data_IF_379755079278
#
_entry.id   IF_379755079278
#
_cell.length_a   1.000
_cell.length_b   1.000
_cell.length_c   1.000
_cell.angle_alpha   90.00
_cell.angle_beta   90.00
_cell.angle_gamma   90.00
#
_symmetry.space_group_name_H-M   'P 1'
#
loop_
_entity.id
_entity.type
_entity.pdbx_description
1 polymer ?
#
# COMPACT_ATOMS: atom_id res chain seq x y z
N UNK A 1 32.73 -54.97 86.94
CA UNK A 1 31.29 -54.54 86.68
C UNK A 1 31.63 -55.15 85.12
N UNK A 2 30.15 -56.48 85.35
CA UNK A 2 29.74 -56.71 84.01
C UNK A 2 30.51 -57.22 82.97
N UNK A 3 30.44 -58.15 82.23
CA UNK A 3 29.62 -59.84 82.22
C UNK A 3 29.68 -60.38 80.69
N UNK A 4 29.04 -61.51 80.95
CA UNK A 4 29.42 -62.36 79.90
C UNK A 4 28.50 -61.89 78.49
N UNK A 5 29.20 -62.77 77.34
CA UNK A 5 28.52 -63.51 76.43
C UNK A 5 28.67 -64.63 75.33
N UNK A 6 28.24 -65.61 75.18
CA UNK A 6 28.83 -66.83 74.15
C UNK A 6 28.29 -66.22 73.20
N UNK A 7 28.58 -66.59 72.30
CA UNK A 7 28.02 -66.29 70.89
C UNK A 7 28.67 -67.50 69.31
N UNK A 8 29.13 -68.58 69.66
CA UNK A 8 29.70 -69.22 67.90
C UNK A 8 28.04 -69.76 67.50
N UNK A 9 27.83 -69.10 66.38
CA UNK A 9 26.81 -69.40 65.69
C UNK A 9 27.28 -70.68 64.84
N UNK A 10 26.49 -71.87 65.57
CA UNK A 10 26.72 -73.15 64.19
C UNK A 10 25.78 -73.08 63.13
N UNK A 11 26.58 -72.88 62.05
CA UNK A 11 25.64 -72.79 61.01
C UNK A 11 25.00 -74.07 60.35
N UNK A 12 23.62 -73.66 60.27
CA UNK A 12 22.81 -74.56 60.26
C UNK A 12 22.56 -75.24 58.85
N UNK A 13 23.37 -74.38 57.97
CA UNK A 13 23.18 -74.61 56.32
C UNK A 13 23.91 -75.92 55.69
N UNK A 14 25.28 -75.99 56.25
CA UNK A 14 26.05 -77.23 56.09
C UNK A 14 25.30 -78.70 56.24
N UNK A 15 24.33 -78.90 57.26
CA UNK A 15 23.31 -79.68 57.34
C UNK A 15 21.64 -80.04 56.06
N UNK A 16 21.82 -78.93 55.20
CA UNK A 16 20.71 -78.46 54.26
C UNK A 16 21.13 -79.17 52.85
N UNK A 17 22.18 -78.71 52.64
CA UNK A 17 23.24 -79.25 51.17
C UNK A 17 23.38 -80.95 51.44
N UNK A 18 23.43 -81.56 52.03
CA UNK A 18 23.78 -82.69 51.98
C UNK A 18 22.19 -83.83 51.71
N UNK A 19 21.25 -82.78 51.53
CA UNK A 19 19.79 -83.48 50.89
C UNK A 19 20.30 -83.62 49.40
N UNK A 20 20.14 -84.47 49.02
CA UNK A 20 19.94 -85.27 47.00
C UNK A 20 18.62 -84.19 46.60
N UNK A 21 17.24 -84.02 47.33
CA UNK A 21 16.94 -83.08 46.92
C UNK A 21 16.86 -81.66 47.18
N UNK A 22 17.91 -80.95 47.92
CA UNK A 22 18.17 -79.74 47.93
C UNK A 22 18.58 -78.56 46.94
N UNK A 23 19.49 -79.38 45.52
CA UNK A 23 19.79 -78.96 44.35
C UNK A 23 18.65 -79.02 43.45
N UNK A 24 17.63 -79.80 43.55
CA UNK A 24 16.63 -80.12 42.34
C UNK A 24 15.30 -78.92 43.15
N UNK A 25 15.27 -78.58 44.56
CA UNK A 25 14.72 -77.58 45.11
C UNK A 25 15.12 -76.14 44.72
N UNK A 26 16.63 -76.02 45.02
CA UNK A 26 17.08 -74.90 44.37
C UNK A 26 16.85 -74.63 43.05
N UNK A 27 17.62 -75.37 41.95
CA UNK A 27 16.39 -75.14 40.41
C UNK A 27 15.65 -74.71 40.23
N UNK A 28 14.34 -75.69 40.63
CA UNK A 28 12.93 -75.10 40.84
C UNK A 28 12.42 -73.71 41.48
N UNK A 29 13.08 -73.37 42.24
CA UNK A 29 13.09 -71.69 42.53
C UNK A 29 14.13 -70.62 41.74
N UNK A 30 14.90 -71.17 41.26
CA UNK A 30 15.93 -70.09 40.63
C UNK A 30 15.06 -70.49 38.77
N UNK A 31 14.33 -71.56 38.59
CA UNK A 31 13.45 -71.67 37.03
C UNK A 31 12.33 -70.70 37.34
N UNK A 32 11.68 -70.64 38.50
CA UNK A 32 10.32 -69.72 38.82
C UNK A 32 11.26 -68.45 38.65
N UNK A 33 12.00 -67.66 39.08
CA UNK A 33 12.31 -66.09 39.22
C UNK A 33 12.99 -66.13 37.86
N UNK A 34 13.60 -66.62 37.24
CA UNK A 34 13.80 -66.74 35.42
C UNK A 34 12.72 -66.37 34.80
N UNK A 35 11.11 -67.35 34.69
CA UNK A 35 10.54 -67.42 34.34
C UNK A 35 9.59 -66.38 34.65
N UNK A 36 9.46 -65.54 35.77
CA UNK A 36 8.97 -64.62 36.19
C UNK A 36 9.51 -63.20 36.21
N UNK A 37 11.23 -63.30 35.51
CA UNK A 37 11.60 -61.91 35.25
C UNK A 37 11.54 -62.11 33.74
N UNK A 38 11.41 -63.12 32.72
CA UNK A 38 11.23 -63.59 31.49
C UNK A 38 9.54 -63.00 31.01
N UNK A 39 8.91 -63.28 32.00
CA UNK A 39 7.05 -62.77 31.87
C UNK A 39 7.44 -61.47 31.64
N UNK A 40 7.90 -60.62 32.56
CA UNK A 40 7.82 -59.20 33.09
C UNK A 40 8.42 -58.66 31.90
N UNK A 41 9.75 -59.12 30.87
CA UNK A 41 10.65 -58.79 30.21
C UNK A 41 9.78 -58.58 28.95
N UNK A 42 8.62 -59.94 28.60
CA UNK A 42 7.62 -59.63 27.58
C UNK A 42 6.80 -59.23 27.70
N UNK A 43 6.88 -58.52 29.05
CA UNK A 43 5.29 -57.77 29.34
C UNK A 43 5.87 -56.08 29.20
N UNK A 44 7.45 -55.80 29.16
CA UNK A 44 7.65 -54.55 28.94
C UNK A 44 7.86 -54.84 27.38
N UNK A 45 8.14 -55.05 26.62
CA UNK A 45 8.08 -55.82 25.17
C UNK A 45 6.59 -55.07 24.45
N UNK A 46 5.44 -55.31 25.27
CA UNK A 46 4.05 -55.35 25.31
C UNK A 46 3.88 -53.96 25.56
N UNK A 47 4.64 -52.80 25.60
CA UNK A 47 4.82 -51.71 26.25
C UNK A 47 5.07 -50.47 25.06
N UNK A 48 5.95 -51.56 24.22
CA UNK A 48 6.52 -50.33 23.40
C UNK A 48 5.15 -50.52 22.43
N UNK A 49 5.02 -49.10 21.69
CA UNK A 49 4.07 -49.28 20.40
C UNK A 49 4.13 -49.94 19.30
N UNK A 50 3.90 -51.42 19.21
CA UNK A 50 4.42 -51.72 17.87
C UNK A 50 3.15 -51.03 17.01
N UNK A 51 5.02 -50.52 15.58
CA UNK A 51 4.81 -50.12 14.75
C UNK A 51 4.55 -50.49 13.71
N UNK A 52 3.44 -50.81 13.21
CA UNK A 52 2.86 -52.19 11.80
C UNK A 52 2.23 -53.08 12.50
N UNK A 53 0.99 -53.11 12.24
CA UNK A 53 -0.11 -53.49 11.61
C UNK A 53 -1.71 -52.81 12.34
N UNK A 54 -1.99 -51.36 12.12
CA UNK A 54 -3.71 -51.42 12.07
C UNK A 54 -3.79 -50.70 10.67
N UNK A 55 -5.13 -51.46 10.31
CA UNK A 55 -5.49 -51.10 8.75
C UNK A 55 -5.99 -49.75 8.71
N UNK A 56 -5.59 -49.49 7.51
CA UNK A 56 -5.85 -47.49 6.80
C UNK A 56 -7.36 -47.12 7.25
N UNK A 57 -7.54 -46.84 8.76
CA UNK A 57 -8.80 -46.43 9.25
C UNK A 57 -7.86 -44.79 9.57
N UNK A 58 -7.77 -43.63 8.92
CA UNK A 58 -7.14 -42.65 8.88
C UNK A 58 -7.99 -41.43 9.80
N UNK A 59 -8.00 -41.69 10.25
CA UNK A 59 -8.41 -40.60 11.62
C UNK A 59 -7.85 -39.62 11.75
N UNK A 60 -7.78 -38.64 11.10
CA UNK A 60 -7.10 -37.48 10.61
C UNK A 60 -7.12 -36.97 12.61
N UNK A 61 -6.07 -36.45 13.27
CA UNK A 61 -5.70 -35.77 14.17
C UNK A 61 -6.70 -34.19 14.22
N UNK A 62 -7.64 -34.17 14.84
CA UNK A 62 -8.27 -32.50 14.52
C UNK A 62 -7.26 -31.82 15.54
N UNK A 63 -6.54 -31.10 15.03
CA UNK A 63 -6.13 -30.22 15.37
C UNK A 63 -7.19 -28.65 14.62
N UNK A 64 -7.90 -28.02 15.35
CA UNK A 64 -8.98 -27.52 14.93
C UNK A 64 -8.46 -26.10 14.37
N UNK A 65 -7.02 -25.92 13.97
CA UNK A 65 -6.35 -24.73 13.08
C UNK A 65 -6.45 -25.57 12.11
N UNK A 66 -7.64 -24.93 10.81
CA UNK A 66 -7.21 -25.30 9.32
C UNK A 66 -6.06 -24.50 9.24
N UNK A 67 -4.99 -25.21 8.29
CA UNK A 67 -4.13 -24.63 8.01
C UNK A 67 -4.23 -23.76 6.81
N UNK A 68 -4.16 -22.14 7.38
CA UNK A 68 -4.07 -21.43 5.96
C UNK A 68 -2.95 -21.54 5.05
N UNK A 69 -3.33 -21.72 3.57
CA UNK A 69 -2.10 -21.70 3.18
C UNK A 69 -0.99 -20.47 3.16
N UNK A 70 -0.24 -20.74 3.51
CA UNK A 70 1.28 -19.63 3.51
C UNK A 70 1.33 -19.03 1.83
N UNK A 71 0.63 -19.23 0.95
CA UNK A 71 0.44 -18.41 -0.37
C UNK A 71 0.37 -17.24 -0.18
N UNK A 72 0.76 -15.78 0.38
CA UNK A 72 0.19 -14.85 -0.47
C UNK A 72 0.32 -14.89 -2.23
N UNK A 73 -0.40 -14.90 -2.43
CA UNK A 73 -1.20 -14.76 -3.72
C UNK A 73 0.11 -13.19 -4.59
N UNK A 74 0.83 -13.21 -5.30
CA UNK A 74 1.77 -12.24 -5.50
C UNK A 74 0.88 -11.18 -6.05
N UNK A 75 0.03 -10.39 -5.52
CA UNK A 75 -0.95 -9.63 -5.87
C UNK A 75 -0.02 -8.70 -7.45
N UNK A 76 -0.88 -8.68 -8.75
CA UNK A 76 -0.23 -7.72 -10.05
C UNK A 76 -1.06 -6.14 -9.64
N UNK A 77 -0.25 -5.42 -9.92
CA UNK A 77 -0.72 -3.98 -9.80
C UNK A 77 -1.46 -3.88 -10.93
N UNK A 78 -2.90 -3.60 -11.16
CA UNK A 78 -3.62 -3.48 -12.07
C UNK A 78 -3.73 -2.11 -12.24
N UNK A 79 -4.39 -1.99 -13.70
CA UNK A 79 -4.89 -0.59 -13.68
C UNK A 79 -5.90 -0.42 -12.66
N UNK A 80 -6.32 1.00 -12.47
CA UNK A 80 -7.33 1.41 -11.62
C UNK A 80 -8.81 1.64 -12.34
N UNK A 81 -8.99 0.98 -13.35
CA UNK A 81 -10.25 1.27 -14.74
C UNK A 81 -11.41 -0.53 -14.63
N UNK A 82 -12.15 -0.46 -14.73
CA UNK A 82 -12.57 -1.34 -14.72
C UNK A 82 -13.15 -2.04 -15.93
N UNK A 83 -12.84 -1.38 -17.25
CA UNK A 83 -12.60 -1.32 -18.62
C UNK A 83 -10.98 -0.85 -19.44
N UNK A 84 -10.16 -2.02 -19.46
CA UNK A 84 -8.79 -1.19 -19.94
C UNK A 84 -9.13 -0.76 -21.26
N UNK A 85 -9.68 -1.71 -22.31
CA UNK A 85 -10.16 -1.34 -23.58
C UNK A 85 -10.69 0.47 -23.71
N UNK A 86 -11.65 0.76 -23.12
CA UNK A 86 -11.98 1.97 -23.32
C UNK A 86 -11.19 3.22 -22.80
N UNK A 87 -10.09 3.09 -21.72
CA UNK A 87 -9.40 3.54 -21.10
C UNK A 87 -7.99 4.30 -21.67
N UNK A 88 -7.89 5.46 -21.43
CA UNK A 88 -6.68 6.03 -22.61
C UNK A 88 -5.46 7.24 -21.25
N UNK A 89 -4.60 6.72 -21.43
CA UNK A 89 -3.57 7.30 -20.76
C UNK A 89 -3.21 8.88 -20.97
N UNK A 90 -3.86 10.19 -20.78
CA UNK A 90 -3.93 11.20 -21.16
C UNK A 90 -2.79 12.56 -20.77
N UNK A 91 -2.55 11.62 -19.63
CA UNK A 91 -1.30 12.15 -18.75
C UNK A 91 -0.37 11.50 -18.56
N UNK A 92 1.33 11.18 -19.04
CA UNK A 92 1.92 10.85 -18.08
C UNK A 92 3.08 11.09 -16.87
N UNK A 93 3.23 10.24 -15.99
CA UNK A 93 4.22 10.57 -15.09
C UNK A 93 5.10 11.16 -15.67
N UNK A 94 5.74 12.48 -14.81
CA UNK A 94 7.43 12.70 -15.46
C UNK A 94 8.37 12.43 -15.03
N UNK A 95 8.77 11.70 -15.85
CA UNK A 95 10.65 11.34 -16.02
C UNK A 95 11.37 12.13 -16.95
N UNK A 96 12.40 12.61 -15.70
CA UNK A 96 13.70 13.65 -16.57
C UNK A 96 14.13 13.10 -17.48
N UNK A 97 14.28 11.82 -17.64
CA UNK A 97 14.81 11.20 -18.78
C UNK A 97 14.14 10.92 -19.80
N UNK A 98 12.87 11.21 -19.76
CA UNK A 98 12.07 10.48 -20.97
C UNK A 98 12.63 11.74 -22.36
N UNK A 99 12.27 11.18 -23.41
CA UNK A 99 12.30 12.48 -24.36
C UNK A 99 11.07 13.84 -24.39
N UNK A 100 11.55 14.60 -25.31
CA UNK A 100 10.79 15.83 -24.86
C UNK A 100 9.26 16.02 -24.75
N UNK A 101 8.99 14.90 -26.28
CA UNK A 101 7.83 14.93 -26.26
C UNK A 101 6.86 14.37 -24.97
N UNK A 102 7.37 13.21 -24.60
CA UNK A 102 7.19 12.60 -23.33
C UNK A 102 7.02 13.19 -22.20
N UNK A 103 7.67 14.19 -22.41
CA UNK A 103 7.91 15.38 -21.17
C UNK A 103 6.72 16.30 -21.21
N UNK A 104 6.57 16.78 -22.62
CA UNK A 104 5.43 17.89 -22.75
C UNK A 104 4.62 17.42 -22.58
N UNK A 105 4.31 15.92 -22.77
CA UNK A 105 2.47 14.95 -22.38
C UNK A 105 2.58 14.86 -20.53
N UNK A 106 3.84 14.87 -19.94
CA UNK A 106 3.65 14.72 -18.04
C UNK A 106 3.75 15.78 -17.59
N UNK A 107 3.30 16.89 -18.41
CA UNK A 107 3.04 18.19 -18.11
C UNK A 107 1.33 18.69 -17.32
N UNK A 108 1.18 19.14 -16.36
CA UNK A 108 -0.33 19.63 -16.28
C UNK A 108 -0.60 21.23 -16.35
N UNK A 109 -1.51 21.90 -16.77
CA UNK A 109 -1.39 23.45 -17.16
C UNK A 109 -3.02 23.62 -16.37
N UNK A 110 -1.80 24.46 -15.19
CA UNK A 110 -3.01 25.07 -13.68
C UNK A 110 -1.83 26.67 -13.47
N UNK A 111 -3.74 27.86 -13.63
CA UNK A 111 -3.32 29.00 -13.16
C UNK A 111 -2.31 29.18 -13.94
N UNK A 112 -1.65 29.16 -15.39
CA UNK A 112 -0.75 29.67 -16.49
C UNK A 112 0.61 29.15 -16.27
N UNK A 113 0.61 28.40 -14.95
CA UNK A 113 1.90 27.77 -14.83
C UNK A 113 1.94 26.02 -14.91
N UNK A 114 2.97 25.75 -15.63
CA UNK A 114 3.05 24.14 -15.66
C UNK A 114 3.35 23.32 -14.54
N UNK A 115 3.34 22.09 -14.11
CA UNK A 115 3.25 21.78 -12.92
C UNK A 115 3.95 19.54 -13.79
N UNK A 116 4.56 19.50 -13.30
CA UNK A 116 5.08 18.23 -13.46
C UNK A 116 4.27 16.79 -13.05
N UNK A 117 3.60 15.62 -13.44
CA UNK A 117 2.67 15.03 -13.27
C UNK A 117 3.23 13.84 -12.20
N UNK A 118 2.72 13.67 -11.05
CA UNK A 118 3.39 12.78 -10.05
C UNK A 118 2.41 11.83 -9.87
N UNK A 119 1.55 10.99 -11.34
CA UNK A 119 1.12 9.94 -11.21
C UNK A 119 0.53 9.94 -12.87
N UNK A 120 -0.38 9.02 -13.33
CA UNK A 120 -0.95 9.34 -14.21
C UNK A 120 -2.46 9.83 -14.46
N UNK A 121 -2.73 10.08 -15.54
CA UNK A 121 -4.11 10.95 -16.13
C UNK A 121 -4.84 9.34 -16.89
N UNK A 122 -6.05 9.28 -16.58
CA UNK A 122 -6.59 7.84 -17.05
C UNK A 122 -8.05 8.75 -17.53
N UNK A 123 -8.64 8.44 -18.59
CA UNK A 123 -9.62 9.32 -19.09
C UNK A 123 -10.39 7.88 -19.99
N UNK A 124 -11.51 7.99 -20.40
CA UNK A 124 -12.14 7.14 -21.47
C UNK A 124 -11.58 7.84 -22.59
N UNK A 125 -11.55 7.07 -23.91
CA UNK A 125 -11.62 7.74 -25.23
C UNK A 125 -13.32 8.73 -25.66
N UNK A 126 -14.37 8.35 -24.89
CA UNK A 126 -15.39 8.75 -25.39
C UNK A 126 -15.47 10.21 -24.25
N UNK A 127 -14.92 10.72 -23.59
CA UNK A 127 -15.04 11.51 -22.23
C UNK A 127 -16.44 11.27 -21.79
N UNK A 128 -16.24 10.06 -21.13
CA UNK A 128 -17.67 9.47 -20.27
C UNK A 128 -17.12 9.20 -19.02
N UNK A 129 -17.91 9.08 -17.70
CA UNK A 129 -17.65 8.49 -16.39
C UNK A 129 -17.85 7.22 -16.36
N UNK A 130 -16.60 6.23 -16.06
CA UNK A 130 -16.35 5.07 -15.61
C UNK A 130 -15.83 5.02 -14.83
N UNK A 131 -15.69 3.61 -13.65
CA UNK A 131 -16.11 3.15 -12.75
C UNK A 131 -14.14 2.67 -12.38
N UNK A 132 -14.28 3.64 -11.27
CA UNK A 132 -12.63 3.30 -10.96
C UNK A 132 -12.44 2.43 -9.32
N UNK A 133 -11.69 1.36 -9.88
CA UNK A 133 -11.44 0.46 -8.84
C UNK A 133 -9.98 -0.11 -7.96
N UNK A 134 -10.03 -0.12 -7.21
CA UNK A 134 -8.67 -0.76 -6.12
C UNK A 134 -8.05 -1.13 -7.19
N UNK A 135 -6.55 -0.68 -7.29
CA UNK A 135 -5.08 -0.97 -8.63
C UNK A 135 -4.51 -2.37 -7.28
N UNK A 136 -5.00 -2.14 -6.32
CA UNK A 136 -3.92 -2.86 -5.62
C UNK A 136 -4.97 -3.06 -3.89
N UNK A 137 -5.31 -4.34 -3.52
CA UNK A 137 -5.90 -5.04 -2.34
C UNK A 137 -5.04 -3.81 -1.60
N UNK A 138 -6.01 -3.02 -0.55
CA UNK A 138 -5.41 -2.47 0.95
C UNK A 138 -6.21 -1.70 2.00
N UNK A 139 -6.12 -0.96 2.63
CA UNK A 139 -6.86 -0.52 3.66
C UNK A 139 -7.11 1.29 3.53
N UNK A 140 -7.97 1.60 3.19
CA UNK A 140 -8.74 2.66 2.68
C UNK A 140 -8.12 3.64 4.14
N UNK A 141 -6.96 4.77 4.11
CA UNK A 141 -6.11 5.25 4.82
C UNK A 141 -6.90 6.69 4.88
N UNK A 142 -7.56 7.25 3.53
CA UNK A 142 -7.80 8.53 3.38
C UNK A 142 -9.05 8.82 2.31
N UNK A 143 -10.03 9.66 2.70
CA UNK A 143 -11.05 10.15 1.83
C UNK A 143 -11.40 11.60 2.31
N UNK A 144 -11.05 12.79 0.84
CA UNK A 144 -11.45 13.71 0.92
C UNK A 144 -11.73 14.39 0.25
N UNK A 145 -12.22 15.55 0.54
CA UNK A 145 -13.03 16.30 -1.01
C UNK A 145 -11.71 17.27 -0.79
N UNK A 146 -11.13 17.57 -1.95
CA UNK A 146 -10.08 18.71 -2.03
C UNK A 146 -10.92 19.58 -3.12
N UNK A 147 -10.57 20.85 -3.25
CA UNK A 147 -11.10 22.39 -4.39
C UNK A 147 -10.39 21.91 -5.20
N UNK A 148 -8.95 21.51 -5.10
CA UNK A 148 -8.18 21.64 -6.41
C UNK A 148 -7.94 20.06 -7.42
N UNK A 149 -8.19 19.25 -6.34
CA UNK A 149 -7.99 17.43 -7.27
C UNK A 149 -9.38 17.24 -6.97
N UNK A 150 -10.13 17.69 -6.34
CA UNK A 150 -11.39 16.49 -6.61
C UNK A 150 -11.77 15.91 -5.65
N UNK A 151 -12.81 14.82 -5.81
CA UNK A 151 -12.51 13.66 -3.95
C UNK A 151 -11.53 12.53 -4.20
N UNK A 152 -10.67 12.71 -3.05
CA UNK A 152 -9.34 12.31 -2.99
C UNK A 152 -9.20 11.22 -2.23
N UNK A 153 -9.37 9.61 -2.99
CA UNK A 153 -9.20 8.58 -2.00
C UNK A 153 -7.73 7.86 -2.15
N UNK A 154 -6.97 7.63 -0.75
CA UNK A 154 -5.84 6.89 -0.69
C UNK A 154 -5.82 5.45 -0.01
N UNK A 155 -5.35 4.48 -0.29
CA UNK A 155 -5.06 3.62 -0.56
C UNK A 155 -3.88 3.01 0.73
N UNK A 156 -3.76 2.17 2.08
CA UNK A 156 -2.09 1.78 2.31
C UNK A 156 -2.26 0.42 1.77
N UNK A 157 -0.95 0.01 1.70
CA UNK A 157 -1.00 -1.62 1.39
C UNK A 157 0.28 -2.15 2.24
N UNK A 158 0.80 -3.40 1.88
CA UNK A 158 2.07 -3.92 2.43
C UNK A 158 3.50 -3.22 1.89
N UNK A 159 4.37 -3.11 2.93
CA UNK A 159 5.64 -3.14 2.14
C UNK A 159 5.77 -1.21 1.72
N UNK A 160 5.07 -1.30 2.84
CA UNK A 160 5.29 0.86 2.57
C UNK A 160 4.46 1.77 1.17
N UNK A 161 3.42 0.81 0.57
CA UNK A 161 2.65 1.20 -1.03
C UNK A 161 1.77 1.87 -0.44
N UNK A 162 1.07 3.07 -1.33
CA UNK A 162 0.16 3.47 -1.45
C UNK A 162 -0.20 3.78 -2.80
N UNK A 163 -1.23 3.67 -3.07
CA UNK A 163 -2.15 4.11 -4.31
C UNK A 163 -2.76 5.19 -3.96
N UNK A 164 -2.95 6.63 -4.59
CA UNK A 164 -3.97 7.37 -4.52
C UNK A 164 -4.48 7.23 -5.88
N UNK A 165 -5.63 7.88 -5.31
CA UNK A 165 -7.20 8.19 -6.81
C UNK A 165 -7.83 9.25 -6.31
N UNK A 166 -7.62 10.45 -7.44
CA UNK A 166 -8.14 11.80 -7.24
C UNK A 166 -8.84 12.18 -8.57
N UNK A 167 -9.71 13.37 -8.72
CA UNK A 167 -10.79 13.88 -9.62
C UNK A 167 -11.85 12.74 -9.66
N UNK A 168 -12.01 11.98 -8.34
CA UNK A 168 -12.97 11.02 -8.41
C UNK A 168 -14.65 11.88 -7.94
N UNK A 169 -15.83 10.97 -8.19
CA UNK A 169 -17.08 12.07 -8.47
C UNK A 169 -17.95 10.45 -7.55
N UNK A 170 -18.78 10.48 -7.11
CA UNK A 170 -19.68 9.18 -6.39
C UNK A 170 -18.87 8.47 -5.53
N UNK A 171 -17.60 8.72 -4.89
CA UNK A 171 -16.80 8.22 -3.84
C UNK A 171 -18.09 7.64 -2.58
N UNK A 172 -18.11 5.93 -2.58
CA UNK A 172 -19.16 5.66 -1.82
C UNK A 172 -18.18 4.64 -0.70
N UNK A 173 -16.94 4.48 -0.33
CA UNK A 173 -16.15 4.49 0.44
C UNK A 173 -15.55 5.04 1.23
N UNK A 174 -14.83 4.61 2.61
CA UNK A 174 -14.60 5.12 3.84
C UNK A 174 -13.39 5.12 4.62
N UNK A 175 -12.58 5.70 5.03
CA UNK A 175 -11.31 5.53 5.68
C UNK A 175 -11.92 4.77 6.73
N UNK A 176 -10.55 3.57 7.06
CA UNK A 176 -10.32 2.26 8.06
C UNK A 176 -11.52 1.26 7.34
N UNK A 177 -11.44 1.03 6.07
CA UNK A 177 -12.11 -0.14 5.60
C UNK A 177 -11.42 -0.83 4.71
N UNK A 178 -11.30 -2.06 4.84
CA UNK A 178 -10.45 -2.63 3.97
C UNK A 178 -11.22 -3.24 2.47
N UNK A 179 -10.47 -3.01 1.19
CA UNK A 179 -10.62 -2.97 0.09
C UNK A 179 -9.97 -3.77 -0.64
N UNK A 180 -10.79 -5.04 -1.98
CA UNK A 180 -9.93 -5.82 -2.95
C UNK A 180 -9.44 -5.20 -3.91
N UNK A 181 -8.50 -5.40 -4.73
CA UNK A 181 -8.41 -5.01 -6.40
C UNK A 181 -9.54 -5.18 -6.88
N UNK A 182 -9.65 -4.56 -7.64
CA UNK A 182 -10.89 -4.47 -8.53
C UNK A 182 -12.34 -4.17 -7.42
N UNK A 183 -12.13 -4.10 -6.25
CA UNK A 183 -13.66 -3.38 -5.29
C UNK A 183 -13.53 -1.73 -6.19
N UNK A 184 -14.67 -1.32 -6.35
CA UNK A 184 -14.98 0.29 -6.78
C UNK A 184 -15.05 0.88 -5.44
N UNK A 185 -14.24 2.32 -5.82
CA UNK A 185 -13.76 3.22 -5.24
C UNK A 185 -14.86 4.22 -5.31
N UNK A 186 -15.15 4.79 -6.36
CA UNK A 186 -15.88 5.55 -6.75
C UNK A 186 -16.15 5.92 -8.57
N UNK A 187 -16.09 6.68 -9.30
CA UNK A 187 -16.36 6.92 -10.46
C UNK A 187 -15.42 8.08 -11.01
N UNK A 188 -15.14 8.05 -12.09
CA UNK A 188 -13.94 8.96 -12.75
C UNK A 188 -15.00 10.14 -12.64
N UNK A 189 -14.00 11.67 -12.54
CA UNK A 189 -15.01 12.93 -12.20
C UNK A 189 -13.85 14.09 -13.27
N UNK A 190 -14.17 15.11 -12.87
CA UNK A 190 -13.60 16.33 -13.11
C UNK A 190 -13.02 17.43 -11.83
N UNK A 191 -12.02 17.61 -12.45
CA UNK A 191 -11.01 18.51 -11.05
C UNK A 191 -10.70 19.84 -12.10
N UNK A 192 -9.83 20.58 -11.09
CA UNK A 192 -9.63 22.16 -11.39
C UNK A 192 -8.01 22.02 -11.71
N UNK A 193 -7.06 21.07 -11.51
CA UNK A 193 -6.08 21.38 -11.84
C UNK A 193 -6.12 20.39 -13.22
N UNK A 194 -6.30 18.99 -13.38
CA UNK A 194 -6.11 18.52 -14.53
C UNK A 194 -7.16 18.51 -15.50
N UNK A 195 -8.28 20.17 -15.49
CA UNK A 195 -8.99 20.50 -16.03
C UNK A 195 -9.29 19.93 -18.12
N UNK A 196 -8.17 20.37 -18.42
CA UNK A 196 -7.67 19.86 -19.93
C UNK A 196 -8.23 18.16 -19.76
N UNK A 197 -7.73 17.30 -19.32
CA UNK A 197 -8.14 16.22 -19.17
C UNK A 197 -9.63 15.16 -18.90
N UNK A 198 -10.79 16.43 -19.08
CA UNK A 198 -11.88 16.18 -19.21
C UNK A 198 -12.33 15.31 -17.94
N UNK A 199 -13.26 13.91 -18.23
CA UNK A 199 -13.93 12.97 -17.33
C UNK A 199 -12.53 12.02 -17.01
N UNK A 200 -11.72 12.00 -15.79
CA UNK A 200 -10.60 11.54 -15.65
C UNK A 200 -10.21 10.64 -14.32
N UNK A 201 -9.74 10.14 -13.89
CA UNK A 201 -9.25 9.78 -12.81
C UNK A 201 -7.56 9.61 -12.44
N UNK A 202 -7.04 11.07 -11.94
CA UNK A 202 -5.57 11.01 -11.58
C UNK A 202 -5.02 9.39 -10.79
N UNK A 203 -4.01 8.68 -10.79
CA UNK A 203 -3.42 7.77 -10.38
C UNK A 203 -2.15 7.93 -9.77
N UNK A 204 -1.75 7.94 -9.00
CA UNK A 204 -0.17 7.66 -8.30
C UNK A 204 -0.17 6.53 -7.37
N UNK A 205 1.28 5.70 -7.78
CA UNK A 205 1.49 5.01 -6.89
C UNK A 205 3.12 5.29 -6.67
N UNK A 206 2.94 5.17 -4.91
CA UNK A 206 3.86 5.38 -3.83
C UNK A 206 4.36 4.36 -3.61
N UNK A 207 5.81 4.58 -3.37
CA UNK A 207 6.39 3.60 -1.91
C UNK A 207 7.80 4.01 -1.02
N UNK A 208 7.43 3.87 -0.04
CA UNK A 208 8.32 4.74 0.94
C UNK A 208 8.27 6.32 0.91
N UNK A 209 6.94 6.45 0.75
CA UNK A 209 6.29 7.84 0.59
C UNK A 209 6.82 8.72 -1.09
N UNK A 210 7.71 8.49 -2.05
CA UNK A 210 8.06 8.57 -3.22
C UNK A 210 7.50 8.11 -4.08
N UNK A 211 7.17 9.28 -4.99
CA UNK A 211 5.84 8.85 -6.38
C UNK A 211 6.98 7.75 -7.42
N UNK A 212 6.35 6.80 -8.00
CA UNK A 212 6.99 6.01 -8.69
C UNK A 212 5.96 6.06 -10.44
N UNK A 213 6.68 6.09 -11.10
CA UNK A 213 5.76 5.72 -12.69
C UNK A 213 4.95 4.78 -12.47
N UNK A 214 3.49 4.94 -12.60
CA UNK A 214 2.78 4.14 -12.51
C UNK A 214 2.86 3.04 -13.57
N UNK A 215 2.92 3.36 -14.55
CA UNK A 215 3.04 2.49 -16.22
C UNK A 215 3.90 1.19 -16.19
N UNK A 216 5.40 1.33 -15.21
CA UNK A 216 6.41 0.64 -15.24
C UNK A 216 5.74 -0.92 -14.81
N UNK A 217 4.80 -0.76 -13.61
CA UNK A 217 4.19 -1.50 -12.87
C UNK A 217 3.11 -2.23 -13.32
N UNK A 218 2.35 -1.61 -14.31
CA UNK A 218 1.18 -2.03 -14.38
C UNK A 218 1.61 -3.54 -15.03
N UNK A 219 0.52 -4.64 -14.51
CA UNK A 219 0.84 -5.87 -14.77
C UNK A 219 2.05 -6.81 -14.06
N UNK A 220 3.13 -5.86 -12.96
CA UNK A 220 3.80 -6.47 -12.14
C UNK A 220 3.28 -6.63 -11.00
N UNK A 221 4.12 -7.86 -10.40
CA UNK A 221 3.92 -8.30 -9.02
C UNK A 221 4.61 -7.04 -7.60
N UNK A 222 3.54 -6.65 -6.97
CA UNK A 222 3.74 -5.38 -5.87
C UNK A 222 4.96 -5.78 -5.23
N UNK A 223 5.41 -6.52 -4.91
CA UNK A 223 7.04 -7.03 -4.76
C UNK A 223 7.81 -6.62 -5.46
N UNK A 224 8.04 -5.97 -7.06
CA UNK A 224 9.07 -5.14 -7.89
C UNK A 224 8.99 -4.22 -7.07
N UNK A 225 8.32 -3.29 -6.20
CA UNK A 225 8.62 -1.93 -6.14
C UNK A 225 9.17 -1.97 -4.92
N UNK A 226 10.06 -3.16 -4.63
CA UNK A 226 10.87 -3.10 -3.39
C UNK A 226 12.49 -2.95 -4.21
N UNK A 227 12.77 -2.88 -5.19
CA UNK A 227 14.01 -2.44 -5.71
C UNK A 227 14.14 -1.07 -6.02
N UNK A 228 13.42 -0.66 -6.32
CA UNK A 228 13.20 1.18 -5.94
C UNK A 228 13.78 1.56 -4.72
N UNK A 229 13.64 1.26 -3.62
CA UNK A 229 13.96 1.57 -1.99
C UNK A 229 15.78 1.43 -2.11
N UNK A 230 16.16 0.55 -3.56
CA UNK A 230 17.74 0.39 -3.20
C UNK A 230 18.65 1.62 -4.18
N UNK A 231 17.88 2.02 -5.26
CA UNK A 231 18.40 2.65 -6.31
C UNK A 231 17.54 4.25 -5.61
N UNK A 232 17.16 3.97 -4.53
CA UNK A 232 16.74 5.74 -4.13
C UNK A 232 17.47 6.18 -2.63
N UNK A 233 18.30 4.97 -2.62
CA UNK A 233 19.33 5.34 -1.14
C UNK A 233 20.47 6.00 -1.76
N UNK A 234 21.56 5.18 -2.88
CA UNK A 234 22.33 5.61 -3.27
C UNK A 234 22.31 7.17 -3.76
N UNK A 235 21.11 7.51 -4.26
CA UNK A 235 21.21 9.49 -4.67
C UNK A 235 21.63 10.12 -3.63
N UNK A 236 20.70 9.75 -2.05
CA UNK A 236 20.34 10.46 -1.28
C UNK A 236 21.90 11.34 -0.33
N UNK A 237 22.53 10.08 -0.60
CA UNK A 237 24.34 10.27 -0.22
C UNK A 237 24.82 11.45 -1.17
N UNK A 238 24.70 11.67 -2.72
CA UNK A 238 25.17 12.60 -3.44
C UNK A 238 24.68 14.12 -2.68
N UNK A 239 23.96 14.06 -2.17
CA UNK A 239 23.37 15.72 -2.06
C UNK A 239 23.76 16.72 -1.14
N UNK A 240 24.47 15.73 -0.37
CA UNK A 240 25.10 16.59 1.20
C UNK A 240 26.65 17.32 1.02
N UNK A 241 26.97 17.03 0.25
CA UNK A 241 28.45 17.49 0.00
C UNK A 241 28.70 19.23 -0.85
N UNK A 242 27.55 19.33 -1.50
CA UNK A 242 27.24 20.77 -2.26
C UNK A 242 27.59 21.78 -1.41
N UNK A 243 26.89 22.13 -0.33
CA UNK A 243 26.61 23.14 0.90
C UNK A 243 27.81 24.07 1.71
N UNK A 244 29.08 22.89 1.86
CA UNK A 244 30.23 23.57 2.73
C UNK A 244 31.54 24.20 1.61
N UNK A 245 31.40 24.78 0.39
CA UNK A 245 32.12 25.40 -0.63
C UNK A 245 32.00 26.27 -0.94
N UNK A 246 31.06 27.61 -0.09
CA UNK A 246 31.46 28.96 -1.04
C UNK A 246 31.48 29.87 -0.19
N UNK A 247 32.76 30.22 0.60
CA UNK A 247 33.38 31.51 1.13
C UNK A 247 35.34 31.72 1.13
N UNK A 248 35.28 32.90 1.02
CA UNK A 248 37.09 32.88 0.64
C UNK A 248 37.63 32.81 -1.04
N UNK A 249 38.53 33.75 -1.37
CA UNK A 249 38.67 34.93 -1.36
C UNK A 249 39.51 35.21 -1.88
N UNK A 250 39.43 36.36 -3.80
CA UNK A 250 40.45 37.14 -4.20
C UNK A 250 40.72 38.59 -4.14
N UNK A 251 41.19 39.13 -3.97
CA UNK A 251 41.06 40.62 -4.04
C UNK A 251 42.46 40.65 -4.88
N UNK A 252 42.74 41.91 -5.20
CA UNK A 252 44.01 42.47 -5.62
C UNK A 252 44.87 41.89 -6.78
N UNK A 253 45.79 42.30 -7.91
CA UNK A 253 45.48 44.02 -8.50
C UNK A 253 46.07 43.59 -9.77
N UNK A 254 46.27 44.51 -10.86
CA UNK A 254 46.57 45.93 -10.64
C UNK A 254 46.26 46.73 -12.23
N UNK A 255 45.76 47.75 -11.89
CA UNK A 255 46.21 49.17 -13.05
C UNK A 255 46.16 48.82 -14.97
N UNK A 256 46.00 49.32 -15.86
CA UNK A 256 45.83 51.03 -15.58
C UNK A 256 44.92 51.30 -17.08
N UNK A 257 44.77 52.96 -16.82
CA UNK A 257 44.05 54.02 -17.99
C UNK A 257 42.52 53.79 -18.07
N UNK A 258 42.16 55.09 -18.79
CA UNK A 258 41.92 56.91 -18.02
C UNK A 258 40.40 57.35 -18.79
N UNK A 259 40.20 58.37 -18.16
CA UNK A 259 39.13 59.13 -18.08
C UNK A 259 37.80 58.59 -19.33
N UNK A 260 36.65 59.61 -18.32
CA UNK A 260 36.18 60.84 -18.08
C UNK A 260 35.19 60.73 -17.47
N UNK A 261 34.63 61.89 -16.98
CA UNK A 261 32.99 62.15 -16.45
C UNK A 261 32.23 62.20 -17.54
N UNK A 262 30.89 62.37 -17.11
CA UNK A 262 30.32 63.08 -17.41
C UNK A 262 28.39 62.69 -16.96
N UNK A 263 27.73 63.46 -15.96
CA UNK A 263 26.17 62.93 -15.51
C UNK A 263 25.66 64.23 -16.13
N UNK A 264 24.49 64.79 -16.20
CA UNK A 264 23.38 64.86 -15.22
C UNK A 264 21.91 63.74 -15.84
N UNK A 265 21.38 64.31 -14.54
CA UNK A 265 20.46 64.62 -14.19
C UNK A 265 18.95 63.99 -15.39
N UNK A 266 17.75 63.01 -14.96
CA UNK A 266 16.80 63.99 -14.29
C UNK A 266 16.10 65.36 -13.87
N UNK A 267 15.02 65.64 -14.49
CA UNK A 267 14.40 66.49 -14.89
C UNK A 267 12.69 66.14 -14.14
N UNK A 268 12.35 66.54 -12.99
CA UNK A 268 10.25 66.96 -12.82
C UNK A 268 10.49 68.16 -13.48
N UNK A 269 8.89 67.95 -14.31
CA UNK A 269 8.42 69.32 -14.79
C UNK A 269 6.81 69.37 -14.38
N UNK A 270 6.14 69.99 -13.19
CA UNK A 270 4.95 69.86 -13.14
C UNK A 270 4.19 70.73 -13.61
N UNK A 271 2.78 70.82 -14.34
CA UNK A 271 2.02 71.73 -15.62
C UNK A 271 0.59 71.14 -14.99
N UNK A 272 -0.30 72.29 -14.29
CA UNK A 272 -1.79 71.91 -14.25
C UNK A 272 -1.95 72.90 -15.15
N UNK A 273 -3.05 72.54 -15.88
CA UNK A 273 -3.94 73.58 -16.39
C UNK A 273 -5.27 73.23 -16.39
N UNK A 274 -6.58 73.64 -16.22
CA UNK A 274 -8.02 73.00 -16.04
C UNK A 274 -8.51 73.52 -17.60
N UNK A 275 -10.18 72.73 -17.38
CA UNK A 275 -10.91 73.41 -17.72
C UNK A 275 -12.30 72.79 -18.98
N UNK A 276 -13.47 72.83 -19.04
CA UNK A 276 -14.34 72.57 -19.68
C UNK A 276 -14.82 71.32 -20.08
N UNK A 277 -16.33 70.98 -18.88
CA UNK A 277 -16.91 70.12 -19.03
C UNK A 277 -17.80 70.31 -20.06
N UNK A 278 -18.64 69.16 -20.31
CA UNK A 278 -20.22 69.06 -21.04
C UNK A 278 -20.46 67.94 -20.67
N UNK A 279 -22.13 67.74 -20.12
CA UNK A 279 -23.13 67.16 -20.03
C UNK A 279 -23.47 66.33 -20.94
N UNK A 280 -23.78 64.92 -20.83
CA UNK A 280 -25.19 64.53 -21.41
C UNK A 280 -25.49 63.46 -20.75
N UNK A 281 -26.75 63.36 -20.38
CA UNK A 281 -28.10 62.26 -19.96
C UNK A 281 -29.38 61.72 -20.97
N UNK A 282 -28.93 60.43 -20.86
CA UNK A 282 -29.96 60.06 -21.56
C UNK A 282 -30.41 58.82 -21.11
N UNK A 283 -31.14 59.02 -20.10
CA UNK A 283 -32.01 57.93 -19.66
C UNK A 283 -33.34 57.58 -20.56
N UNK A 284 -33.65 56.99 -20.87
CA UNK A 284 -34.96 56.55 -21.32
C UNK A 284 -35.85 55.18 -20.86
N UNK A 285 -36.79 55.41 -19.95
CA UNK A 285 -37.95 54.34 -19.23
C UNK A 285 -38.58 54.56 -20.39
N UNK A 286 -39.82 52.59 -19.97
CA UNK A 286 -41.13 52.86 -20.34
C UNK A 286 -41.53 52.89 -21.68
N UNK A 287 -43.23 52.32 -21.62
CA UNK A 287 -44.04 51.62 -20.80
C UNK A 287 -44.76 50.20 -21.23
N UNK A 288 -45.04 49.46 -20.26
CA UNK A 288 -46.30 49.08 -20.41
C UNK A 288 -46.70 47.54 -21.85
N UNK A 289 -47.18 46.51 -21.62
CA UNK A 289 -48.00 45.91 -20.59
C UNK A 289 -49.31 45.18 -21.30
N UNK A 290 -49.49 43.73 -21.49
CA UNK A 290 -51.02 43.25 -21.22
C UNK A 290 -51.03 42.09 -20.64
N UNK A 291 -51.93 41.67 -19.40
CA UNK A 291 -52.46 40.65 -18.99
C UNK A 291 -53.36 39.94 -19.81
N UNK A 292 -53.77 38.82 -20.30
CA UNK A 292 -54.89 37.72 -20.02
C UNK A 292 -55.11 36.32 -19.93
N UNK A 293 -55.41 35.60 -19.09
CA UNK A 293 -56.32 35.19 -18.02
C UNK A 293 -56.62 33.58 -19.01
N UNK A 294 -56.90 32.88 -18.21
CA UNK A 294 -58.01 31.53 -18.44
C UNK A 294 -57.66 30.29 -19.66
N UNK A 295 -57.42 29.21 -19.00
CA UNK A 295 -57.46 28.05 -19.50
C UNK A 295 -57.77 26.61 -18.53
N UNK A 296 -58.90 26.63 -17.89
CA UNK A 296 -59.22 25.07 -17.10
C UNK A 296 -59.74 24.23 -18.08
N UNK A 297 -59.50 22.98 -17.21
CA UNK A 297 -59.84 21.52 -17.77
C UNK A 297 -59.35 20.79 -19.11
N UNK A 298 -59.22 19.60 -19.03
CA UNK A 298 -60.16 18.76 -17.62
C UNK A 298 -58.93 17.13 -18.12
N UNK A 299 -59.40 15.97 -16.86
CA UNK A 299 -59.23 14.98 -16.56
C UNK A 299 -59.84 14.06 -18.13
N UNK A 300 -59.21 13.27 -18.40
CA UNK A 300 -60.04 12.07 -18.45
C UNK A 300 -58.92 10.79 -19.06
N UNK A 301 -59.59 9.51 -18.51
CA UNK A 301 -58.41 8.49 -18.80
C UNK A 301 -58.83 7.82 -19.98
N UNK A 302 -58.05 6.75 -20.70
CA UNK A 302 -58.43 4.83 -20.60
C UNK A 302 -57.88 4.47 -21.73
N UNK A 303 -57.53 3.54 -21.59
CA UNK A 303 -56.72 2.49 -22.40
C UNK A 303 -57.52 2.07 -24.00
N UNK A 304 -56.98 1.76 -25.49
CA UNK A 304 -57.25 0.81 -25.80
C UNK A 304 -56.03 0.16 -26.23
#
# INVERSE_FOLDING_TARGET
>A
MNEENKGASKNKWTRIFRKKWFFPAVYLTIAAVLLSVVVWYQNMDNQVPDAQDEANEYTPAQHGEDAEPVLDQQEMIQMPVTNQEEAEIVTKFYDYNAEQEDQEQALVLYNNKYYQSTGVDIASANDESFDVVAAISGTISEVKEDPLLGNVVVLTHGDDVKTYYASLNDVSVKAGADVKQGDKLGSAGKNVFGKDNGTHVHFELRKAGKEVNPEEYFNQPVSSLNSVTEEAAEESETSEEAEESSTNEEDAKQEDEDSSEEKPKADEENGESESDDTDDQTETENPDQSETESGASTETSKSA
#
